data_IF_101524142456
#
_entry.id   IF_101524142456
#
_cell.length_a   1.000
_cell.length_b   1.000
_cell.length_c   1.000
_cell.angle_alpha   90.00
_cell.angle_beta   90.00
_cell.angle_gamma   90.00
#
_symmetry.space_group_name_H-M   'P 1'
#
loop_
_entity.id
_entity.type
_entity.pdbx_description
1 polymer ?
#
# COMPACT_ATOMS: atom_id res chain seq x y z
N UNK A 1 -32.61 5.55 44.14
CA UNK A 1 -32.62 4.61 43.13
C UNK A 1 -31.70 5.67 42.61
N UNK A 2 -30.03 5.33 42.48
CA UNK A 2 -29.07 6.45 41.81
C UNK A 2 -28.83 6.26 40.31
N UNK A 3 -29.62 7.00 39.49
CA UNK A 3 -28.49 6.70 37.81
C UNK A 3 -27.47 6.79 37.93
N UNK A 4 -26.63 5.81 37.53
CA UNK A 4 -25.50 5.94 37.00
C UNK A 4 -25.51 6.66 35.86
N UNK A 5 -24.75 7.89 35.55
CA UNK A 5 -24.39 8.28 34.12
C UNK A 5 -22.92 8.08 33.69
N UNK A 6 -23.19 7.33 33.16
CA UNK A 6 -21.89 7.01 32.15
C UNK A 6 -21.67 8.08 30.91
N UNK A 7 -20.77 9.15 31.92
CA UNK A 7 -20.65 10.33 30.81
C UNK A 7 -19.28 9.44 29.33
N UNK A 8 -20.48 9.15 28.49
CA UNK A 8 -19.40 9.16 27.29
C UNK A 8 -18.48 10.20 26.77
N UNK A 9 -17.09 10.07 26.53
CA UNK A 9 -16.55 11.08 26.21
C UNK A 9 -16.90 11.52 24.62
N UNK A 10 -17.29 11.91 24.29
CA UNK A 10 -18.07 12.15 22.76
C UNK A 10 -16.54 13.44 22.50
N UNK A 11 -15.48 13.00 22.06
CA UNK A 11 -14.65 13.41 21.39
C UNK A 11 -15.73 13.73 20.05
N UNK A 12 -16.60 15.00 19.89
CA UNK A 12 -16.78 15.69 18.74
C UNK A 12 -16.48 17.00 18.77
N UNK A 13 -15.19 17.50 18.94
CA UNK A 13 -14.82 18.79 19.11
C UNK A 13 -15.04 19.13 17.46
N UNK A 14 -16.01 20.08 17.02
CA UNK A 14 -15.93 21.60 16.21
C UNK A 14 -14.84 22.29 16.57
N UNK A 15 -13.60 22.09 16.15
CA UNK A 15 -12.85 22.81 16.10
C UNK A 15 -12.57 24.02 15.41
N UNK A 16 -13.75 25.06 16.02
CA UNK A 16 -13.42 26.56 15.44
C UNK A 16 -12.34 26.81 16.44
N UNK A 17 -10.88 26.85 16.09
CA UNK A 17 -9.71 27.53 17.23
C UNK A 17 -9.80 28.45 16.06
N UNK A 18 -9.90 29.87 16.77
CA UNK A 18 -9.09 30.87 16.60
C UNK A 18 -8.00 30.52 17.60
N UNK A 19 -6.84 30.72 16.70
CA UNK A 19 -5.12 30.44 17.45
C UNK A 19 -4.84 31.65 18.23
N UNK A 20 -5.40 31.52 19.63
CA UNK A 20 -4.33 32.63 19.90
C UNK A 20 -2.74 32.20 20.71
N UNK A 21 -1.99 32.73 20.25
CA UNK A 21 -0.72 32.50 19.74
C UNK A 21 -0.37 32.60 21.50
N UNK A 22 -0.28 31.80 22.26
CA UNK A 22 0.55 31.43 23.87
C UNK A 22 0.05 30.00 24.17
N UNK A 23 0.70 29.48 23.51
CA UNK A 23 0.81 28.03 24.02
C UNK A 23 2.13 27.40 24.41
N UNK A 24 2.30 27.04 25.39
CA UNK A 24 2.94 26.93 26.63
C UNK A 24 3.90 25.23 25.51
N UNK A 25 4.68 25.49 25.35
CA UNK A 25 5.86 23.99 24.55
C UNK A 25 5.50 22.80 25.48
N UNK A 26 5.15 22.83 26.19
CA UNK A 26 4.59 21.72 27.03
C UNK A 26 3.23 20.67 27.23
N UNK A 27 1.90 21.46 25.89
CA UNK A 27 1.33 20.60 25.30
C UNK A 27 1.49 20.08 23.72
N UNK A 28 2.84 20.28 23.20
CA UNK A 28 3.47 19.58 22.16
C UNK A 28 4.73 18.60 21.93
N UNK A 29 4.27 17.38 21.74
CA UNK A 29 5.46 16.51 21.05
C UNK A 29 6.37 16.88 20.13
N UNK A 30 7.50 16.95 20.17
CA UNK A 30 8.58 17.27 18.99
C UNK A 30 8.43 15.61 18.05
N UNK A 31 8.16 16.33 17.02
CA UNK A 31 8.41 14.82 15.59
C UNK A 31 9.62 14.81 15.84
N UNK A 32 10.10 13.22 15.53
CA UNK A 32 11.41 13.01 15.78
C UNK A 32 11.88 13.01 14.44
N UNK A 33 13.53 13.09 14.57
CA UNK A 33 14.03 13.69 12.95
C UNK A 33 14.40 13.01 11.96
N UNK A 34 14.62 12.82 10.40
CA UNK A 34 14.36 11.91 9.70
C UNK A 34 15.73 11.23 9.85
N UNK A 35 15.72 9.84 10.15
CA UNK A 35 16.84 9.20 9.92
C UNK A 35 17.85 9.41 8.47
N UNK A 36 19.00 9.22 8.60
CA UNK A 36 19.98 9.28 7.85
C UNK A 36 19.89 7.97 7.06
N UNK A 37 19.29 7.67 6.38
CA UNK A 37 19.14 6.48 5.36
C UNK A 37 20.17 6.15 4.85
N UNK A 38 20.76 4.90 4.29
CA UNK A 38 22.03 4.30 3.29
C UNK A 38 21.10 4.26 2.13
N UNK A 39 20.95 5.16 1.40
CA UNK A 39 20.02 5.18 -0.50
C UNK A 39 21.28 4.73 -1.11
N UNK A 40 20.70 3.70 -2.11
CA UNK A 40 21.73 3.72 -3.25
C UNK A 40 21.44 4.42 -4.34
N UNK A 41 22.64 5.06 -4.73
CA UNK A 41 22.50 6.03 -5.88
C UNK A 41 22.58 5.71 -7.22
N UNK A 42 22.92 4.27 -7.82
CA UNK A 42 22.44 4.11 -8.73
C UNK A 42 21.19 3.12 -9.43
N UNK A 43 21.23 3.53 -10.60
CA UNK A 43 20.08 2.81 -11.09
C UNK A 43 19.60 1.31 -11.13
N UNK A 44 18.73 0.93 -9.88
CA UNK A 44 19.27 -0.88 -9.86
C UNK A 44 17.77 -1.33 -9.66
N UNK A 45 16.96 -0.39 -10.68
CA UNK A 45 15.49 -0.51 -10.88
C UNK A 45 15.29 -1.93 -11.83
N UNK A 46 14.30 -2.52 -11.77
CA UNK A 46 14.09 -3.93 -12.60
C UNK A 46 13.79 -3.65 -14.23
N UNK A 47 13.37 -2.10 -13.85
CA UNK A 47 12.94 -1.39 -15.23
C UNK A 47 14.08 0.09 -16.24
N UNK A 48 13.57 0.01 -17.31
CA UNK A 48 14.47 0.97 -17.72
C UNK A 48 14.20 2.78 -17.58
N UNK A 49 15.40 3.13 -17.11
CA UNK A 49 15.32 4.22 -16.79
C UNK A 49 14.51 5.22 -17.99
N UNK A 50 13.81 5.89 -17.64
CA UNK A 50 12.94 7.15 -18.36
C UNK A 50 13.59 8.03 -18.54
N UNK A 51 14.15 8.70 -20.08
CA UNK A 51 14.39 10.33 -20.31
C UNK A 51 13.71 11.02 -20.15
N UNK A 52 12.36 10.70 -19.97
CA UNK A 52 11.33 12.02 -20.09
C UNK A 52 11.08 12.77 -18.89
N UNK A 53 11.82 11.57 -17.69
CA UNK A 53 11.19 12.34 -16.43
C UNK A 53 12.94 13.01 -15.79
N UNK A 54 12.72 13.56 -14.64
CA UNK A 54 14.03 13.66 -13.42
C UNK A 54 13.69 12.73 -12.51
N UNK A 55 14.51 12.00 -12.02
CA UNK A 55 14.38 11.26 -10.92
C UNK A 55 15.55 11.60 -9.71
N UNK A 56 15.42 11.64 -8.71
CA UNK A 56 15.76 11.31 -7.18
C UNK A 56 15.19 10.73 -6.22
N UNK A 57 16.19 10.17 -5.18
CA UNK A 57 15.74 9.99 -4.04
C UNK A 57 15.60 10.61 -2.76
N UNK A 58 14.15 10.22 -2.02
CA UNK A 58 13.56 11.40 -1.14
C UNK A 58 13.80 10.75 0.15
N UNK A 59 13.64 10.91 1.60
CA UNK A 59 13.27 10.33 2.38
C UNK A 59 12.47 11.48 3.48
N UNK A 60 11.24 10.83 3.97
CA UNK A 60 10.31 11.36 5.13
C UNK A 60 9.83 10.37 6.12
N UNK A 61 8.89 11.26 7.03
CA UNK A 61 9.24 10.28 8.08
C UNK A 61 7.82 9.73 8.10
N UNK A 62 7.01 8.95 8.84
CA UNK A 62 5.37 8.80 9.04
C UNK A 62 5.68 9.35 10.79
N UNK A 63 4.36 9.22 11.16
CA UNK A 63 3.68 9.61 12.65
C UNK A 63 3.97 8.78 13.80
N UNK A 64 4.76 7.46 13.65
CA UNK A 64 5.50 6.89 14.25
C UNK A 64 6.96 7.30 14.50
N UNK A 65 7.31 7.67 13.58
CA UNK A 65 8.79 7.97 13.69
C UNK A 65 9.38 7.54 12.62
N UNK A 66 9.06 6.63 11.77
CA UNK A 66 10.18 5.84 10.90
C UNK A 66 10.15 6.76 9.78
N UNK A 67 11.24 6.96 9.43
CA UNK A 67 11.51 7.61 7.87
C UNK A 67 11.47 6.32 6.79
N UNK A 68 11.18 7.03 6.09
CA UNK A 68 10.67 6.48 4.65
C UNK A 68 11.50 6.52 3.12
N UNK A 69 11.60 5.83 2.79
CA UNK A 69 12.82 6.11 1.32
C UNK A 69 11.65 5.93 0.35
N UNK A 70 11.68 6.91 0.00
CA UNK A 70 10.81 6.91 -1.96
C UNK A 70 12.05 7.01 -3.04
N UNK A 71 11.43 6.90 -4.48
CA UNK A 71 11.90 7.41 -5.40
C UNK A 71 10.77 8.48 -6.21
N UNK A 72 11.42 9.54 -6.70
CA UNK A 72 10.80 10.83 -6.87
C UNK A 72 10.90 11.38 -7.72
N UNK A 73 9.84 11.40 -8.81
CA UNK A 73 10.04 11.60 -10.72
C UNK A 73 8.79 12.59 -10.71
N UNK A 74 9.80 13.21 -11.76
CA UNK A 74 9.03 14.64 -11.79
C UNK A 74 9.29 14.74 -13.67
N UNK A 75 7.91 15.12 -14.07
CA UNK A 75 8.08 15.27 -15.56
C UNK A 75 9.03 16.23 -15.92
N UNK A 76 9.70 15.99 -16.87
CA UNK A 76 10.30 17.23 -17.22
C UNK A 76 10.19 18.37 -17.96
N UNK A 77 10.58 19.53 -17.88
CA UNK A 77 9.92 20.39 -18.64
C UNK A 77 7.93 21.09 -18.09
N UNK A 78 8.07 20.10 -16.77
CA UNK A 78 6.47 20.31 -15.74
C UNK A 78 6.85 22.22 -15.67
N UNK A 79 6.02 23.07 -15.78
CA UNK A 79 5.38 24.26 -14.78
C UNK A 79 4.58 24.06 -14.17
N UNK A 80 4.53 25.36 -13.53
CA UNK A 80 3.57 25.05 -12.53
C UNK A 80 3.33 24.24 -11.26
N UNK A 81 2.62 24.27 -10.82
CA UNK A 81 2.03 22.87 -9.65
C UNK A 81 1.51 22.33 -10.46
N UNK A 82 2.26 20.94 -9.88
CA UNK A 82 1.66 19.42 -10.42
C UNK A 82 0.89 18.36 -9.50
N UNK A 83 -0.43 17.96 -10.02
CA UNK A 83 -1.01 16.91 -9.55
C UNK A 83 -0.27 15.84 -8.78
N UNK A 84 -0.14 15.07 -8.30
CA UNK A 84 0.93 14.34 -7.34
C UNK A 84 0.10 13.05 -6.85
N UNK A 85 1.33 11.55 -6.89
CA UNK A 85 0.54 10.18 -6.80
C UNK A 85 1.80 9.60 -5.91
N UNK A 86 1.17 9.19 -4.59
CA UNK A 86 2.28 8.14 -3.66
C UNK A 86 1.75 6.91 -4.71
N UNK A 87 2.44 6.11 -4.56
CA UNK A 87 2.71 4.71 -5.20
C UNK A 87 3.55 3.76 -4.54
N UNK A 88 2.96 2.35 -3.74
CA UNK A 88 3.49 1.60 -3.31
C UNK A 88 3.17 0.38 -3.82
N UNK A 89 4.10 -0.68 -3.71
CA UNK A 89 3.75 -2.22 -4.60
C UNK A 89 3.52 -3.16 -3.94
N UNK A 90 3.70 -4.32 -4.60
CA UNK A 90 3.29 -5.68 -3.85
C UNK A 90 3.55 -5.55 -2.50
N UNK A 91 3.02 -6.44 -1.88
CA UNK A 91 3.09 -6.72 0.20
C UNK A 91 4.64 -7.78 -0.20
N UNK A 92 5.54 -6.56 -0.02
CA UNK A 92 6.54 -7.46 0.31
C UNK A 92 8.00 -7.26 -0.87
N UNK A 93 7.32 -6.36 -1.90
CA UNK A 93 8.00 -5.67 -2.92
C UNK A 93 9.10 -4.51 -2.67
N UNK A 94 10.10 -4.70 -3.43
CA UNK A 94 10.49 -2.90 -3.41
C UNK A 94 10.33 -2.29 -4.24
N UNK A 95 10.36 -0.58 -3.90
CA UNK A 95 9.90 0.80 -4.51
C UNK A 95 10.71 0.55 -5.89
N UNK A 96 12.43 -0.41 -6.35
CA UNK A 96 12.66 -0.31 -7.30
C UNK A 96 12.18 -1.62 -8.30
N UNK A 97 10.57 -2.23 -8.30
CA UNK A 97 10.06 -3.08 -8.82
C UNK A 97 9.21 -2.44 -9.39
N UNK A 98 7.64 -2.86 -9.63
CA UNK A 98 6.55 -2.27 -9.78
C UNK A 98 5.81 -1.24 -9.85
N UNK A 99 6.13 -0.78 -8.02
CA UNK A 99 5.20 0.60 -8.18
C UNK A 99 6.23 1.54 -8.67
N UNK A 100 7.67 1.75 -8.65
CA UNK A 100 8.97 2.48 -9.59
C UNK A 100 8.11 2.17 -10.70
N UNK A 101 8.01 1.35 -11.49
CA UNK A 101 7.69 1.22 -13.09
C UNK A 101 6.37 2.17 -13.23
N UNK A 102 5.17 2.20 -12.07
CA UNK A 102 4.18 2.73 -12.53
C UNK A 102 4.21 4.26 -12.14
N UNK A 103 5.32 4.31 -10.86
CA UNK A 103 5.09 6.14 -10.97
C UNK A 103 6.21 6.93 -11.82
N UNK A 104 7.05 5.86 -12.16
CA UNK A 104 7.93 6.21 -13.70
C UNK A 104 6.74 6.79 -14.70
N UNK A 105 6.04 5.96 -14.82
CA UNK A 105 4.82 5.69 -16.06
C UNK A 105 4.17 6.87 -16.11
N UNK A 106 3.38 7.34 -14.71
CA UNK A 106 2.70 8.24 -14.78
C UNK A 106 3.01 9.99 -15.01
N UNK A 107 4.75 9.39 -14.52
CA UNK A 107 5.14 11.01 -14.79
C UNK A 107 5.59 11.50 -15.86
N UNK A 108 5.70 10.80 -16.60
CA UNK A 108 5.83 10.56 -18.43
C UNK A 108 4.42 11.24 -18.65
N UNK A 109 3.14 10.74 -17.78
CA UNK A 109 1.54 11.79 -18.42
C UNK A 109 1.70 12.38 -17.68
N UNK A 110 2.40 13.28 -17.01
CA UNK A 110 2.24 14.69 -16.23
C UNK A 110 1.83 14.80 -14.84
N UNK A 111 2.07 14.16 -14.10
CA UNK A 111 2.34 14.00 -12.28
C UNK A 111 3.52 14.03 -12.00
N UNK A 112 3.97 14.41 -10.80
CA UNK A 112 4.25 14.54 -9.67
C UNK A 112 4.30 13.19 -9.01
N UNK A 113 5.22 11.74 -9.32
CA UNK A 113 5.11 10.55 -8.20
C UNK A 113 6.23 10.44 -7.41
N UNK A 114 5.72 9.60 -6.49
CA UNK A 114 6.96 8.79 -5.58
C UNK A 114 6.33 7.32 -5.94
N UNK A 115 7.35 6.57 -5.54
CA UNK A 115 7.39 5.13 -5.46
C UNK A 115 8.13 5.25 -3.89
N UNK A 116 7.63 4.85 -2.78
CA UNK A 116 7.96 3.92 -1.52
C UNK A 116 8.00 2.87 -0.79
N UNK A 117 9.29 2.53 -0.26
CA UNK A 117 9.31 2.05 0.26
C UNK A 117 8.57 1.60 1.99
N UNK A 118 7.64 0.58 2.13
CA UNK A 118 7.00 0.57 3.50
C UNK A 118 7.91 0.64 4.55
N UNK A 119 7.48 1.03 5.65
CA UNK A 119 8.45 0.96 6.93
C UNK A 119 8.75 -0.43 7.23
N UNK A 120 10.16 -0.78 7.75
CA UNK A 120 10.89 -1.98 7.72
C UNK A 120 11.32 -2.41 6.74
N UNK A 121 10.77 -2.37 5.02
CA UNK A 121 10.83 -2.69 4.61
C UNK A 121 12.41 -2.21 3.10
N UNK A 122 12.93 -2.90 2.62
CA UNK A 122 13.67 -1.87 1.48
C UNK A 122 14.87 -1.01 2.04
N UNK A 123 15.11 0.00 1.51
CA UNK A 123 15.86 1.44 1.64
C UNK A 123 15.18 2.30 3.04
N UNK A 124 13.94 1.79 3.06
CA UNK A 124 12.99 2.71 4.47
C UNK A 124 13.75 2.03 5.89
N UNK A 125 13.25 2.85 6.81
CA UNK A 125 14.07 2.73 8.41
C UNK A 125 12.57 1.52 9.05
N UNK A 126 13.17 1.77 10.24
CA UNK A 126 12.16 0.97 11.30
C UNK A 126 12.96 -0.54 10.97
N UNK A 127 12.50 -1.20 12.79
CA UNK A 127 13.40 -2.05 13.58
C UNK A 127 12.13 -2.76 14.09
N UNK A 128 11.76 -4.31 13.86
CA UNK A 128 12.62 -4.80 13.45
C UNK A 128 12.39 -5.12 11.80
N UNK A 129 13.67 -5.54 11.31
CA UNK A 129 13.58 -5.89 9.70
C UNK A 129 12.27 -6.51 9.09
N UNK A 130 11.57 -6.72 8.17
CA UNK A 130 11.01 -7.53 7.44
C UNK A 130 9.50 -7.29 7.85
N UNK A 131 9.14 -6.37 9.12
CA UNK A 131 7.96 -6.59 9.58
C UNK A 131 6.66 -5.98 8.69
N UNK A 132 5.71 -6.84 8.87
CA UNK A 132 4.65 -6.14 8.03
C UNK A 132 3.20 -5.22 9.37
N UNK A 133 2.69 -4.63 9.08
CA UNK A 133 1.42 -3.93 9.85
C UNK A 133 0.48 -3.57 9.52
N UNK A 134 -0.74 -3.92 9.48
CA UNK A 134 -1.78 -3.13 8.76
C UNK A 134 -1.88 -1.28 8.89
N UNK A 135 -1.87 -0.97 10.37
CA UNK A 135 -1.65 0.13 11.23
C UNK A 135 -0.59 1.26 10.25
N UNK A 136 0.57 0.80 10.57
CA UNK A 136 1.84 1.33 9.96
C UNK A 136 2.26 1.74 8.79
N UNK A 137 1.80 0.29 8.03
CA UNK A 137 1.88 0.50 6.66
C UNK A 137 0.65 0.84 5.99
N UNK A 138 -0.53 1.39 6.52
CA UNK A 138 -1.71 2.41 5.92
C UNK A 138 -1.29 4.09 6.16
N UNK A 139 -0.59 4.19 7.50
CA UNK A 139 0.35 5.50 7.83
C UNK A 139 0.91 5.96 7.10
N UNK A 140 1.93 4.71 6.13
CA UNK A 140 3.15 5.03 5.20
C UNK A 140 2.31 5.65 4.17
N UNK A 141 1.05 5.47 3.53
CA UNK A 141 0.60 6.36 2.62
C UNK A 141 -0.23 8.02 3.45
N UNK A 142 -0.41 7.97 4.46
CA UNK A 142 -0.87 9.40 4.61
C UNK A 142 0.37 9.98 4.90
N UNK A 143 1.45 9.33 5.35
CA UNK A 143 2.88 10.04 5.75
C UNK A 143 3.42 10.60 4.28
N UNK A 144 2.92 9.78 3.70
CA UNK A 144 3.66 9.91 1.46
C UNK A 144 2.63 11.43 1.37
N UNK A 145 1.53 11.36 1.31
CA UNK A 145 0.57 12.67 1.25
C UNK A 145 1.07 13.71 2.16
N UNK A 146 1.89 13.11 3.48
CA UNK A 146 2.04 14.73 4.08
C UNK A 146 3.36 15.25 3.29
N UNK A 147 4.01 14.30 2.67
CA UNK A 147 5.25 15.34 2.09
C UNK A 147 5.06 15.58 0.97
N UNK A 148 4.15 14.62 0.16
CA UNK A 148 3.99 15.74 -1.24
C UNK A 148 3.19 17.03 -0.56
N UNK A 149 2.00 16.75 -0.18
CA UNK A 149 1.92 18.36 0.34
C UNK A 149 2.02 19.33 0.30
N UNK A 150 3.74 19.41 1.03
CA UNK A 150 4.67 20.36 1.39
C UNK A 150 5.74 20.53 0.11
N UNK A 151 5.95 19.73 -1.13
CA UNK A 151 6.47 20.05 -2.08
C UNK A 151 6.03 21.19 -2.95
N UNK A 152 7.18 22.36 -3.06
CA UNK A 152 6.89 23.85 -3.97
C UNK A 152 6.33 23.57 -5.04
N UNK A 153 5.98 22.11 -5.67
CA UNK A 153 5.91 22.31 -6.89
C UNK A 153 4.74 21.17 -7.36
N UNK A 154 3.45 20.92 -5.86
CA UNK A 154 2.95 20.17 -5.81
C UNK A 154 1.84 20.97 -5.42
N UNK A 155 0.36 20.74 -5.82
CA UNK A 155 -0.73 20.97 -5.69
C UNK A 155 -1.18 20.29 -4.52
N UNK A 156 -1.19 20.70 -3.11
CA UNK A 156 -1.73 19.65 -2.07
C UNK A 156 -2.74 19.92 -2.18
N UNK A 157 -4.22 20.09 -2.75
CA UNK A 157 -5.27 19.89 -3.21
C UNK A 157 -5.85 18.68 -4.28
N UNK A 158 -4.60 18.38 -5.47
CA UNK A 158 -4.43 17.82 -6.20
C UNK A 158 -3.44 15.78 -5.52
N UNK A 159 -4.01 15.61 -4.83
CA UNK A 159 -2.83 14.48 -4.18
C UNK A 159 -4.05 13.18 -4.75
N UNK A 160 -2.98 12.01 -5.19
CA UNK A 160 -3.90 10.52 -5.28
C UNK A 160 -2.65 9.54 -4.87
N UNK A 161 -3.28 8.13 -4.55
CA UNK A 161 -2.37 7.27 -3.96
C UNK A 161 -2.60 6.09 -5.13
N UNK A 162 -1.93 5.39 -5.47
CA UNK A 162 -2.09 3.89 -5.70
C UNK A 162 -1.35 3.37 -5.08
N UNK A 163 -2.00 1.66 -4.98
CA UNK A 163 -1.41 0.76 -4.33
C UNK A 163 -1.88 -0.59 -5.29
N UNK A 164 -0.21 -1.16 -5.04
CA UNK A 164 -1.08 -2.97 -6.35
C UNK A 164 -0.59 -3.69 -5.23
N UNK A 165 -1.08 -5.08 -5.54
CA UNK A 165 -1.63 -6.17 -4.90
C UNK A 165 -2.25 -6.03 -3.62
N UNK A 166 -1.06 -6.31 -2.33
CA UNK A 166 -1.35 -6.36 -0.85
C UNK A 166 -1.34 -4.74 -0.49
N UNK A 167 -0.86 -3.87 -1.21
CA UNK A 167 -0.61 -2.03 -0.82
C UNK A 167 -2.15 -2.10 -1.37
N UNK A 168 -2.91 -2.46 -2.29
CA UNK A 168 -4.06 -2.30 -3.29
C UNK A 168 -5.20 -2.02 -1.79
N UNK A 169 -4.80 -2.93 -1.09
CA UNK A 169 -5.68 -3.13 0.19
C UNK A 169 -5.45 -2.21 1.07
N UNK A 170 -3.76 -2.03 1.61
CA UNK A 170 -3.78 -0.95 2.47
C UNK A 170 -4.84 0.60 1.81
N UNK A 171 -4.39 0.89 0.20
CA UNK A 171 -4.70 2.38 -0.73
C UNK A 171 -6.03 2.26 0.00
N UNK A 172 -6.88 1.37 -0.25
CA UNK A 172 -8.13 1.47 0.23
C UNK A 172 -8.57 1.73 1.51
N UNK A 173 -8.56 1.06 2.45
CA UNK A 173 -7.80 1.56 4.09
C UNK A 173 -7.53 3.05 4.37
N UNK A 174 -6.52 3.71 3.68
CA UNK A 174 -5.65 4.83 4.09
C UNK A 174 -7.55 5.95 3.33
N UNK A 175 -7.61 5.47 1.90
CA UNK A 175 -8.57 6.11 1.47
C UNK A 175 -10.29 6.59 2.17
N UNK A 176 -10.26 5.71 2.86
CA UNK A 176 -11.53 5.77 3.81
C UNK A 176 -10.55 6.76 5.13
N UNK A 177 -10.01 6.70 5.53
CA UNK A 177 -9.35 7.38 6.28
C UNK A 177 -8.51 8.72 6.20
N UNK A 178 -7.76 9.01 5.14
CA UNK A 178 -7.05 10.05 4.64
C UNK A 178 -7.84 10.86 3.68
N UNK A 179 -9.10 12.35 3.91
CA UNK A 179 -9.69 13.04 3.29
C UNK A 179 -8.86 13.94 2.78
N UNK A 180 -7.40 14.02 2.97
CA UNK A 180 -6.52 14.84 1.57
C UNK A 180 -6.59 13.97 0.27
N UNK A 181 -6.59 12.22 0.32
CA UNK A 181 -6.85 11.73 -0.78
C UNK A 181 -7.63 12.01 -1.62
N UNK A 182 -7.67 12.47 -2.98
CA UNK A 182 -8.90 12.63 -3.79
C UNK A 182 -9.47 11.73 -4.87
N UNK A 183 -8.12 10.53 -4.97
CA UNK A 183 -8.06 9.72 -6.03
C UNK A 183 -7.46 8.42 -5.95
N UNK A 184 -7.83 7.48 -5.70
CA UNK A 184 -7.19 6.15 -5.52
C UNK A 184 -7.31 4.89 -6.42
N UNK A 185 -6.57 4.86 -7.33
CA UNK A 185 -6.43 3.21 -7.91
C UNK A 185 -5.48 2.31 -7.14
N UNK A 186 -6.29 1.33 -7.15
CA UNK A 186 -5.68 0.21 -6.81
C UNK A 186 -5.68 -0.73 -8.06
N UNK A 187 -4.40 -1.77 -8.34
CA UNK A 187 -4.19 -3.10 -9.19
C UNK A 187 -3.84 -4.01 -8.92
N UNK A 188 -4.52 -4.60 -9.35
CA UNK A 188 -4.52 -6.66 -8.69
C UNK A 188 -4.63 -6.49 -7.53
N UNK A 189 -5.43 -5.65 -6.55
CA UNK A 189 -5.47 -5.84 -5.22
C UNK A 189 -5.46 -7.00 -4.33
N UNK A 190 -5.07 -7.15 -3.22
CA UNK A 190 -5.37 -8.31 -2.26
C UNK A 190 -5.74 -7.24 -0.58
N UNK A 191 -6.35 -8.07 -0.22
CA UNK A 191 -6.79 -7.78 1.04
C UNK A 191 -6.57 -8.81 1.81
N UNK A 192 -4.99 -8.33 2.28
CA UNK A 192 -3.83 -9.11 3.08
C UNK A 192 -4.66 -9.26 4.60
N UNK A 193 -5.37 -9.24 5.30
CA UNK A 193 -6.37 -8.94 6.55
C UNK A 193 -7.01 -9.95 6.27
N UNK A 194 -8.24 -10.55 5.30
CA UNK A 194 -9.06 -11.34 4.67
C UNK A 194 -8.25 -12.97 4.44
N UNK A 195 -7.12 -12.65 3.75
CA UNK A 195 -6.02 -13.56 3.22
C UNK A 195 -5.51 -14.35 4.27
N UNK A 196 -5.13 -13.49 5.27
CA UNK A 196 -4.06 -13.98 6.12
C UNK A 196 -5.02 -14.81 7.24
N UNK A 197 -6.46 -13.86 7.38
CA UNK A 197 -7.37 -14.62 8.56
C UNK A 197 -8.35 -15.76 8.12
N UNK A 198 -8.68 -15.59 6.93
CA UNK A 198 -9.46 -16.92 6.11
C UNK A 198 -8.82 -18.20 4.84
N UNK A 199 -7.56 -17.57 4.56
CA UNK A 199 -7.18 -18.28 3.53
C UNK A 199 -7.72 -18.18 1.98
N UNK A 200 -6.89 -18.86 1.60
CA UNK A 200 -7.16 -18.67 -0.26
C UNK A 200 -8.70 -18.64 -0.20
N UNK A 201 -9.20 -18.22 -1.33
CA UNK A 201 -10.55 -18.35 -1.39
C UNK A 201 -11.50 -18.69 -0.52
N UNK A 202 -10.82 -18.06 0.99
CA UNK A 202 -11.75 -18.12 2.72
C UNK A 202 -11.60 -19.42 2.88
N UNK A 203 -11.30 -20.87 1.93
CA UNK A 203 -11.85 -22.10 2.57
C UNK A 203 -11.14 -22.46 4.11
N UNK A 204 -10.58 -21.37 5.09
CA UNK A 204 -10.18 -21.64 6.36
C UNK A 204 -10.75 -20.75 7.08
N UNK A 205 -12.31 -19.87 6.51
CA UNK A 205 -12.98 -18.78 7.18
C UNK A 205 -13.93 -19.79 8.49
N UNK A 206 -13.39 -20.25 9.17
CA UNK A 206 -14.02 -20.64 10.47
C UNK A 206 -13.53 -20.40 11.73
N UNK A 207 -14.02 -20.61 12.87
CA UNK A 207 -13.21 -20.10 14.26
C UNK A 207 -11.98 -20.80 14.50
N UNK A 208 -12.69 -22.15 14.59
CA UNK A 208 -11.05 -23.26 14.78
C UNK A 208 -9.93 -23.18 14.03
N UNK A 209 -10.16 -22.99 12.32
CA UNK A 209 -9.06 -22.37 11.88
C UNK A 209 -8.24 -21.55 12.36
N UNK A 210 -8.89 -20.32 12.54
CA UNK A 210 -7.99 -19.22 12.99
C UNK A 210 -7.39 -19.46 14.37
N UNK A 211 -8.68 -20.34 15.24
CA UNK A 211 -7.51 -20.45 16.78
C UNK A 211 -6.12 -21.18 16.61
N UNK A 212 -6.43 -22.40 15.98
CA UNK A 212 -5.39 -23.36 14.99
C UNK A 212 -3.98 -22.32 14.85
N UNK A 213 -4.51 -21.75 13.52
CA UNK A 213 -3.19 -20.70 12.90
C UNK A 213 -2.72 -19.37 14.50
N UNK A 214 -3.37 -19.17 15.21
CA UNK A 214 -3.69 -18.34 16.21
C UNK A 214 -2.51 -18.62 16.91
N UNK A 215 -2.86 -20.30 17.57
CA UNK A 215 -2.06 -20.65 18.78
C UNK A 215 0.22 -21.02 17.96
N UNK A 216 -0.22 -21.59 16.83
CA UNK A 216 0.77 -21.73 16.10
C UNK A 216 1.26 -20.48 15.54
N UNK A 217 1.01 -19.20 15.70
CA UNK A 217 2.13 -17.69 15.46
C UNK A 217 2.47 -17.84 17.28
N UNK A 218 1.16 -18.18 18.11
CA UNK A 218 2.11 -17.40 19.23
C UNK A 218 2.52 -18.39 20.05
N UNK A 219 3.22 -19.33 19.46
CA UNK A 219 4.30 -20.36 19.70
C UNK A 219 5.08 -20.08 19.30
N UNK A 220 5.44 -19.86 17.79
CA UNK A 220 6.29 -18.96 17.19
C UNK A 220 6.58 -17.80 18.11
N UNK A 221 5.91 -16.61 18.66
CA UNK A 221 6.45 -15.56 18.70
C UNK A 221 7.24 -16.17 19.98
N UNK A 222 6.60 -16.84 21.03
CA UNK A 222 7.28 -17.48 22.05
C UNK A 222 8.91 -17.83 21.95
N UNK A 223 9.15 -18.46 20.81
CA UNK A 223 10.51 -19.18 20.04
C UNK A 223 11.16 -18.25 19.77
N UNK A 224 10.90 -16.96 18.85
CA UNK A 224 11.22 -15.91 18.61
C UNK A 224 12.17 -15.28 19.63
N UNK A 225 10.90 -15.05 20.51
CA UNK A 225 11.81 -13.90 21.96
C UNK A 225 12.72 -14.79 23.08
N UNK A 226 12.66 -16.10 22.96
CA UNK A 226 13.32 -16.89 23.32
C UNK A 226 15.00 -17.14 23.04
N UNK A 227 14.51 -17.06 21.51
CA UNK A 227 15.58 -17.23 20.41
C UNK A 227 16.55 -15.81 20.19
N UNK A 228 16.15 -14.75 20.77
CA UNK A 228 16.36 -13.10 20.53
C UNK A 228 16.24 -13.08 18.53
N UNK A 229 15.71 -13.30 17.77
CA UNK A 229 15.42 -13.43 16.79
C UNK A 229 14.51 -13.84 16.21
N UNK A 230 13.75 -13.41 14.95
CA UNK A 230 12.76 -13.74 14.61
C UNK A 230 12.64 -14.84 13.23
N UNK A 231 11.68 -15.29 13.34
CA UNK A 231 11.70 -16.40 12.16
C UNK A 231 10.96 -15.35 11.03
N UNK A 232 11.32 -16.15 9.80
CA UNK A 232 11.06 -15.86 8.32
C UNK A 232 10.20 -16.75 7.77
N UNK A 233 9.29 -15.97 7.11
CA UNK A 233 7.74 -17.18 6.33
C UNK A 233 7.57 -16.67 5.02
N UNK A 234 7.58 -17.34 3.60
CA UNK A 234 6.37 -16.67 2.91
C UNK A 234 7.37 -16.39 1.56
N UNK A 235 8.60 -17.01 1.11
CA UNK A 235 9.21 -17.05 0.69
C UNK A 235 8.52 -17.79 -0.44
N UNK A 236 9.06 -17.04 -1.45
CA UNK A 236 8.37 -18.01 -3.17
C UNK A 236 9.59 -19.02 -3.49
N UNK A 237 8.83 -19.91 -3.93
CA UNK A 237 10.08 -21.29 -4.47
C UNK A 237 11.12 -20.64 -5.63
N UNK A 238 12.08 -21.54 -5.30
CA UNK A 238 13.17 -21.16 -6.53
C UNK A 238 12.50 -22.03 -8.25
N UNK A 239 12.77 -21.28 -9.05
CA UNK A 239 12.43 -22.07 -10.32
C UNK A 239 12.96 -23.42 -10.43
N UNK A 240 14.04 -23.63 -9.89
CA UNK A 240 14.26 -25.70 -9.67
C UNK A 240 13.28 -26.22 -8.92
N UNK A 241 12.61 -25.43 -8.14
CA UNK A 241 11.58 -26.24 -7.13
C UNK A 241 9.99 -26.55 -7.64
N UNK A 242 10.02 -25.63 -9.04
CA UNK A 242 8.55 -25.73 -9.69
C UNK A 242 8.57 -27.28 -10.78
N UNK A 243 6.97 -27.48 -10.18
CA UNK A 243 6.62 -28.60 -10.51
C UNK A 243 5.81 -28.72 -11.63
N UNK A 244 4.62 -29.76 -12.40
CA UNK A 244 3.92 -29.65 -13.26
C UNK A 244 2.46 -29.63 -12.74
N UNK A 245 2.52 -29.65 -11.00
CA UNK A 245 1.37 -29.85 -9.98
C UNK A 245 1.35 -28.57 -9.22
N UNK A 246 2.65 -27.72 -9.50
CA UNK A 246 2.26 -26.13 -9.33
C UNK A 246 1.55 -25.49 -9.22
N UNK A 247 0.53 -24.84 -8.67
CA UNK A 247 -0.26 -23.95 -9.21
C UNK A 247 0.20 -22.79 -10.06
N UNK A 248 -0.41 -22.60 -11.08
CA UNK A 248 -0.23 -21.03 -12.11
C UNK A 248 0.41 -19.95 -11.45
N UNK A 249 -0.54 -19.93 -10.44
CA UNK A 249 -0.12 -18.26 -9.84
C UNK A 249 1.04 -18.32 -8.69
N UNK A 250 1.18 -19.81 -8.57
CA UNK A 250 3.14 -20.03 -7.88
C UNK A 250 4.07 -19.75 -8.72
N UNK A 251 3.85 -20.50 -9.87
CA UNK A 251 5.00 -20.33 -10.51
C UNK A 251 4.74 -18.54 -11.51
N UNK A 252 4.21 -18.14 -11.42
CA UNK A 252 3.73 -16.65 -11.79
C UNK A 252 4.46 -15.98 -10.74
N UNK A 253 4.41 -15.86 -9.41
CA UNK A 253 4.92 -15.34 -8.31
C UNK A 253 6.84 -15.48 -8.58
N UNK A 254 6.79 -17.00 -8.79
CA UNK A 254 8.23 -17.22 -8.53
C UNK A 254 9.21 -16.75 -9.81
N UNK A 255 8.82 -16.52 -11.18
CA UNK A 255 9.05 -16.24 -12.29
C UNK A 255 9.04 -14.81 -12.53
N UNK A 256 8.43 -14.15 -11.18
CA UNK A 256 8.71 -12.27 -11.06
C UNK A 256 9.84 -12.71 -10.22
N UNK A 257 9.43 -12.81 -8.88
CA UNK A 257 10.29 -12.81 -8.03
C UNK A 257 11.56 -13.56 -7.75
N UNK A 258 12.12 -14.48 -8.68
CA UNK A 258 13.16 -15.39 -8.36
C UNK A 258 13.52 -15.06 -9.36
N UNK A 259 13.55 -14.32 -10.66
CA UNK A 259 14.44 -14.46 -11.92
C UNK A 259 14.49 -12.93 -12.46
N UNK A 260 15.04 -13.07 -13.49
CA UNK A 260 16.08 -11.42 -13.74
C UNK A 260 14.14 -10.45 -14.46
N UNK A 261 13.38 -11.11 -14.30
CA UNK A 261 11.85 -10.06 -14.49
C UNK A 261 12.06 -9.07 -13.67
N UNK A 262 11.85 -9.71 -12.45
CA UNK A 262 11.49 -8.67 -11.15
C UNK A 262 12.27 -8.92 -9.86
N UNK A 263 13.44 -10.21 -9.69
CA UNK A 263 14.27 -9.90 -8.62
C UNK A 263 14.96 -8.59 -8.22
N UNK A 264 14.68 -8.74 -6.70
CA UNK A 264 15.69 -7.30 -6.36
C UNK A 264 16.05 -7.56 -4.77
N UNK A 265 17.34 -7.59 -4.82
CA UNK A 265 18.04 -7.95 -3.17
C UNK A 265 17.02 -7.12 -2.14
N UNK A 266 16.70 -6.11 -2.31
CA UNK A 266 15.78 -5.49 -1.18
C UNK A 266 14.61 -5.82 -0.91
N UNK A 267 13.54 -6.48 -1.93
CA UNK A 267 12.56 -7.38 -1.83
C UNK A 267 12.00 -8.33 -1.02
N UNK A 268 11.41 -7.81 0.22
CA UNK A 268 11.28 -9.48 1.05
C UNK A 268 10.83 -10.59 0.56
N UNK A 269 10.05 -10.49 -0.68
CA UNK A 269 9.60 -11.22 -1.57
C UNK A 269 10.67 -12.26 -2.30
N UNK A 270 11.69 -11.56 -2.78
CA UNK A 270 12.91 -12.39 -3.56
C UNK A 270 13.67 -12.94 -2.45
N UNK A 271 13.84 -12.44 -1.38
CA UNK A 271 14.85 -12.91 -0.50
C UNK A 271 14.56 -13.61 1.11
N UNK A 272 13.99 -14.63 1.24
CA UNK A 272 13.23 -15.01 2.48
C UNK A 272 12.05 -14.76 2.84
N UNK A 273 11.37 -13.52 2.80
CA UNK A 273 9.51 -13.52 3.28
C UNK A 273 9.56 -12.41 4.27
N UNK A 274 8.54 -12.78 5.10
CA UNK A 274 8.68 -11.87 6.40
C UNK A 274 8.66 -12.76 7.84
N UNK A 275 8.98 -11.73 8.52
CA UNK A 275 8.79 -12.24 9.92
C UNK A 275 7.43 -12.83 10.59
N UNK A 276 7.54 -13.86 10.54
CA UNK A 276 6.33 -14.89 10.61
C UNK A 276 5.06 -14.25 11.51
N UNK A 277 5.63 -13.48 12.44
CA UNK A 277 4.49 -13.35 13.60
C UNK A 277 3.73 -12.16 13.24
N UNK A 278 4.22 -11.38 12.16
CA UNK A 278 3.47 -10.37 11.50
C UNK A 278 2.09 -10.69 11.39
N UNK A 279 2.07 -11.58 10.88
CA UNK A 279 0.68 -12.12 10.29
C UNK A 279 -0.37 -12.00 11.72
N UNK A 280 -0.18 -11.89 12.99
CA UNK A 280 -0.56 -11.84 13.87
C UNK A 280 -1.84 -11.15 13.81
N UNK A 281 -1.40 -9.59 13.34
CA UNK A 281 -1.84 -8.10 13.04
C UNK A 281 -2.83 -8.31 12.15
N UNK A 282 -2.87 -8.80 11.07
CA UNK A 282 -3.23 -8.77 9.67
C UNK A 282 -4.58 -9.79 10.19
N UNK A 283 -4.35 -10.86 10.94
CA UNK A 283 -5.87 -11.35 11.44
C UNK A 283 -6.93 -11.23 12.24
N UNK A 284 -6.43 -10.31 12.51
CA UNK A 284 -7.52 -9.35 13.69
C UNK A 284 -7.84 -7.91 13.61
N UNK A 285 -7.66 -7.32 11.90
CA UNK A 285 -7.66 -6.06 11.64
C UNK A 285 -8.59 -6.20 10.36
N UNK A 286 -9.50 -5.93 10.41
CA UNK A 286 -10.26 -6.02 9.20
C UNK A 286 -10.36 -5.09 8.45
N UNK A 287 -9.30 -4.64 7.19
CA UNK A 287 -9.59 -3.08 6.39
C UNK A 287 -10.44 -2.75 5.89
N UNK A 288 -10.90 -3.43 5.05
CA UNK A 288 -12.36 -3.01 3.75
C UNK A 288 -13.45 -2.33 4.63
N UNK A 289 -13.70 -2.52 6.16
CA UNK A 289 -14.79 -2.37 7.00
C UNK A 289 -15.51 -1.28 6.60
N UNK A 290 -15.04 -0.06 6.46
CA UNK A 290 -15.39 1.19 5.77
C UNK A 290 -15.18 1.49 4.72
N UNK A 291 -14.91 1.16 3.74
CA UNK A 291 -14.34 0.82 2.60
C UNK A 291 -15.66 1.70 1.30
N UNK A 292 -17.11 1.55 2.43
CA UNK A 292 -18.34 1.83 2.28
C UNK A 292 -18.69 3.30 1.81
N UNK A 293 -17.86 3.61 3.02
CA UNK A 293 -17.76 5.55 3.69
C UNK A 293 -16.93 6.40 2.69
N UNK A 294 -15.88 5.57 1.56
CA UNK A 294 -14.87 6.58 0.80
C UNK A 294 -15.87 7.57 -0.55
N UNK A 295 -15.62 8.80 0.08
CA UNK A 295 -16.21 9.64 -0.48
C UNK A 295 -15.45 9.88 -1.70
N UNK A 296 -14.25 10.03 -2.00
CA UNK A 296 -12.89 10.56 -3.20
C UNK A 296 -13.18 9.33 -3.93
N UNK A 297 -12.89 9.73 -4.94
CA UNK A 297 -12.46 8.69 -6.61
C UNK A 297 -11.70 7.46 -6.44
N UNK A 298 -12.06 6.42 -6.17
CA UNK A 298 -11.79 5.28 -6.53
C UNK A 298 -11.98 4.58 -8.24
N UNK A 299 -11.08 4.09 -8.25
CA UNK A 299 -10.49 3.00 -9.74
C UNK A 299 -10.15 1.68 -9.09
N UNK A 300 -10.58 0.30 -9.08
CA UNK A 300 -10.25 -0.61 -9.18
C UNK A 300 -9.87 -1.46 -10.48
N UNK A 301 -8.99 -1.53 -10.76
CA UNK A 301 -8.28 -2.33 -11.77
C UNK A 301 -7.80 -3.96 -11.48
N UNK A 302 -8.20 -5.27 -11.83
CA UNK A 302 -7.57 -6.65 -11.75
C UNK A 302 -8.16 -7.88 -13.47
N UNK A 303 -7.22 -8.08 -13.13
CA UNK A 303 -7.23 -9.01 -14.44
C UNK A 303 -8.38 -10.38 -14.44
N UNK A 304 -8.69 -10.42 -14.83
CA UNK A 304 -10.31 -11.69 -14.91
C UNK A 304 -9.39 -13.18 -14.86
N UNK A 305 -8.26 -13.63 -15.03
CA UNK A 305 -7.65 -14.56 -15.25
C UNK A 305 -6.79 -14.79 -13.69
N UNK A 306 -6.40 -13.58 -13.05
CA UNK A 306 -5.46 -13.52 -11.75
C UNK A 306 -6.89 -14.93 -10.42
N UNK A 307 -5.75 -15.26 -9.71
CA UNK A 307 -5.87 -16.09 -9.30
C UNK A 307 -7.02 -15.34 -7.78
N UNK A 308 -6.80 -13.93 -7.82
CA UNK A 308 -6.94 -13.18 -6.44
C UNK A 308 -8.27 -11.96 -6.42
N UNK A 309 -8.60 -12.25 -7.97
CA UNK A 309 -9.90 -11.26 -8.55
C UNK A 309 -11.02 -11.16 -7.76
N UNK A 310 -10.99 -12.23 -7.15
CA UNK A 310 -12.17 -12.52 -5.94
C UNK A 310 -12.05 -11.20 -4.77
N UNK A 311 -10.45 -10.88 -4.26
CA UNK A 311 -10.87 -9.68 -3.16
C UNK A 311 -11.11 -8.12 -4.42
N UNK A 312 -11.10 -8.07 -5.17
CA UNK A 312 -11.43 -6.46 -5.96
C UNK A 312 -12.91 -6.53 -6.28
N UNK A 313 -13.30 -7.74 -6.50
CA UNK A 313 -14.72 -7.95 -6.61
C UNK A 313 -15.52 -7.70 -5.40
N UNK A 314 -15.86 -8.61 -4.39
CA UNK A 314 -15.69 -8.29 -3.69
C UNK A 314 -15.61 -6.92 -2.60
N UNK A 315 -14.41 -6.48 -2.58
CA UNK A 315 -14.03 -4.88 -1.90
C UNK A 315 -14.99 -4.16 -2.97
N UNK A 316 -15.59 -4.11 -4.42
CA UNK A 316 -16.08 -2.95 -5.13
C UNK A 316 -17.31 -3.51 -4.53
N UNK A 317 -18.27 -4.59 -4.77
CA UNK A 317 -19.35 -5.09 -4.25
C UNK A 317 -19.75 -4.64 -2.63
N UNK A 318 -18.79 -4.28 -1.84
CA UNK A 318 -18.79 -4.23 -0.53
C UNK A 318 -18.93 -2.17 -0.59
N UNK A 319 -18.04 -2.13 -1.41
CA UNK A 319 -17.99 -0.43 -1.48
C UNK A 319 -19.19 0.38 -1.85
N UNK A 320 -19.75 -0.20 -3.07
CA UNK A 320 -21.26 -0.05 -3.59
C UNK A 320 -21.98 -0.17 -2.71
N UNK A 321 -22.70 -1.40 -2.14
CA UNK A 321 -23.58 -1.76 -1.43
C UNK A 321 -24.84 -1.80 -2.27
N UNK A 322 -25.21 -1.89 -2.98
CA UNK A 322 -26.37 -2.34 -4.42
C UNK A 322 -26.65 -0.78 -4.55
N UNK A 323 -25.48 0.52 -4.62
CA UNK A 323 -25.88 2.03 -4.37
C UNK A 323 -26.05 2.40 -3.81
N UNK A 324 -26.46 2.11 -2.61
CA UNK A 324 -26.84 2.59 -1.21
C UNK A 324 -25.96 2.95 -0.31
N UNK A 325 -24.69 2.66 -0.36
CA UNK A 325 -23.40 3.26 0.45
C UNK A 325 -23.12 5.09 -0.07
N UNK A 326 -22.56 5.37 0.81
CA UNK A 326 -22.15 6.91 1.01
C UNK A 326 -21.05 6.28 -0.33
N UNK A 327 -20.14 5.89 -0.38
CA UNK A 327 -19.08 5.33 -1.50
C UNK A 327 -20.13 5.33 -2.84
N UNK A 328 -20.97 4.72 -3.50
CA UNK A 328 -22.21 4.60 -4.44
C UNK A 328 -22.47 6.11 -4.58
N UNK A 329 -22.78 6.32 -3.59
CA UNK A 329 -23.49 8.11 -3.67
C UNK A 329 -22.77 8.95 -4.73
N UNK A 330 -21.23 8.83 -3.84
CA UNK A 330 -20.47 9.65 -4.90
C UNK A 330 -20.29 10.06 -6.23
N UNK A 331 -20.75 8.39 -6.62
CA UNK A 331 -20.79 8.54 -8.25
C UNK A 331 -19.16 8.12 -8.94
N UNK A 332 -18.40 8.44 -8.17
CA UNK A 332 -16.95 8.46 -8.78
C UNK A 332 -16.36 7.47 -8.36
N UNK A 333 -16.86 5.54 -8.44
CA UNK A 333 -16.42 4.44 -8.14
C UNK A 333 -16.68 3.48 -9.79
N UNK A 334 -15.06 3.40 -10.04
CA UNK A 334 -14.97 2.46 -11.40
C UNK A 334 -14.41 1.15 -10.83
N UNK A 335 -15.05 0.00 -11.30
CA UNK A 335 -13.69 -1.20 -11.78
C UNK A 335 -13.77 -1.88 -13.14
N UNK A 336 -12.07 -2.18 -13.66
CA UNK A 336 -11.90 -1.99 -14.78
C UNK A 336 -11.48 -4.03 -14.89
N UNK A 337 -12.24 -4.58 -15.31
CA UNK A 337 -11.43 -5.68 -15.72
C UNK A 337 -10.57 -5.93 -17.01
N UNK A 338 -9.35 -6.44 -16.52
CA UNK A 338 -8.37 -6.59 -17.64
C UNK A 338 -8.35 -8.09 -17.98
N UNK A 339 -9.00 -7.81 -19.68
CA UNK A 339 -9.34 -9.47 -19.88
C UNK A 339 -8.08 -10.18 -19.94
N UNK A 340 -8.01 -11.56 -19.43
CA UNK A 340 -7.06 -12.22 -20.17
C UNK A 340 -5.78 -12.26 -19.40
N UNK A 341 -5.52 -11.12 -18.70
CA UNK A 341 -4.58 -10.77 -17.57
C UNK A 341 -4.55 -11.50 -16.66
N UNK A 342 -3.60 -12.19 -16.14
CA UNK A 342 -2.88 -12.57 -14.35
C UNK A 342 -2.56 -11.73 -13.80
N UNK A 343 -2.68 -12.03 -12.41
CA UNK A 343 -1.80 -11.41 -11.46
C UNK A 343 -0.67 -10.76 -11.22
N UNK A 344 0.43 -11.46 -11.76
CA UNK A 344 1.56 -10.78 -11.98
C UNK A 344 1.97 -10.05 -13.50
N UNK A 345 0.38 -10.52 -14.39
CA UNK A 345 0.86 -9.39 -15.68
C UNK A 345 0.69 -7.81 -15.64
N UNK A 346 0.40 -7.22 -14.31
CA UNK A 346 -0.19 -6.29 -13.45
C UNK A 346 0.87 -5.67 -13.09
N UNK A 347 2.06 -6.25 -12.85
CA UNK A 347 3.59 -5.84 -12.39
C UNK A 347 4.34 -5.33 -13.34
N UNK A 348 4.48 -5.16 -14.38
CA UNK A 348 5.62 -5.16 -15.64
C UNK A 348 5.25 -4.93 -17.00
N UNK A 349 3.85 -6.21 -17.48
CA UNK A 349 3.53 -6.00 -18.38
C UNK A 349 3.14 -4.62 -19.17
N UNK A 350 3.72 -3.38 -19.40
CA UNK A 350 3.28 -2.24 -19.86
C UNK A 350 1.96 -2.24 -20.93
N UNK A 351 2.27 -2.99 -21.72
CA UNK A 351 0.76 -3.35 -23.04
C UNK A 351 -0.03 -4.29 -22.27
N UNK A 352 -0.13 -4.56 -21.38
CA UNK A 352 -1.67 -4.93 -20.40
C UNK A 352 -2.27 -4.14 -19.29
N UNK A 353 -1.15 -3.62 -18.56
CA UNK A 353 -1.38 -2.00 -18.12
C UNK A 353 -2.02 -1.43 -18.28
N UNK A 354 -3.26 -0.94 -17.81
CA UNK A 354 -3.84 0.27 -18.59
C UNK A 354 -3.87 1.92 -18.59
N UNK A 355 -2.21 2.19 -18.04
CA UNK A 355 -1.76 3.37 -17.86
C UNK A 355 -2.71 4.40 -18.54
N UNK A 356 -2.97 4.51 -19.76
CA UNK A 356 -3.61 5.76 -19.82
C UNK A 356 -4.84 5.74 -18.99
N UNK A 357 -5.72 4.62 -19.00
CA UNK A 357 -6.86 4.73 -17.90
C UNK A 357 -6.28 5.30 -16.66
N UNK A 358 -5.62 4.67 -16.33
CA UNK A 358 -5.53 5.00 -15.00
C UNK A 358 -4.82 6.99 -15.10
N UNK A 359 -3.82 7.50 -15.87
CA UNK A 359 -4.01 8.27 -16.30
C UNK A 359 -4.71 9.38 -16.48
N UNK A 360 -5.56 9.38 -17.69
CA UNK A 360 -7.22 10.03 -17.45
C UNK A 360 -7.91 9.80 -16.36
N UNK A 361 -8.37 8.74 -15.35
CA UNK A 361 -8.95 8.84 -14.03
C UNK A 361 -8.44 10.03 -12.62
N UNK A 362 -7.12 10.09 -12.90
CA UNK A 362 -6.42 10.94 -12.07
C UNK A 362 -6.62 12.47 -12.83
N UNK A 363 -6.44 12.52 -13.98
CA UNK A 363 -6.69 13.68 -14.67
C UNK A 363 -8.05 14.50 -14.21
N UNK A 364 -9.00 13.66 -13.83
CA UNK A 364 -10.80 13.96 -13.99
C UNK A 364 -10.92 14.11 -12.34
N UNK A 365 -9.99 13.34 -11.77
CA UNK A 365 -10.59 13.63 -10.52
C UNK A 365 -9.06 14.55 -9.29
N UNK A 366 -7.93 14.91 -9.62
CA UNK A 366 -6.91 15.69 -9.83
C UNK A 366 -7.27 16.93 -10.27
N UNK A 367 -8.11 17.74 -9.90
CA UNK A 367 -8.40 18.69 -10.56
C UNK A 367 -8.33 20.29 -9.51
#
# INVERSE_FOLDING_TARGET
>A
MKKLMITALLLGASMTTTMNAQTTNEKMTAMPPVENLQLTQEWDKVFPKSDKVDHKKVTFINRYGITLAADMYTPKNATGKLAAIAVSGPFGAAKEQSSGLYAQTLAERGFLTIAFDPSFTGESGGQPRNVASPDINTEDFSAAVDFLSVQPNVDSNRIGILGICGRGGIALNDAAMDTRVKATVTSTMYDMTRVLANGYNDMNNNPQARHQMLTQLNAQRTKDYRQGYYNRAGANLLPVELTNSTPKFICDYTMYYETKRGFHSRSVNSVGGWNQTSALSFINLPFLKRSNEIQSAVLIIHGDQAHSYYFSKDAYANMMQDGNSVAAKAGNKEFLTIKGASHTDLYDQVNIIPFDKIAQFYTTYLK
#
